data_IF_959880593016
#
_entry.id   IF_959880593016
#
_cell.length_a   1.000
_cell.length_b   1.000
_cell.length_c   1.000
_cell.angle_alpha   90.00
_cell.angle_beta   90.00
_cell.angle_gamma   90.00
#
_symmetry.space_group_name_H-M   'P 1'
#
loop_
_entity.id
_entity.type
_entity.pdbx_description
1 polymer ?
#
# COMPACT_ATOMS: atom_id res chain seq x y z
N UNK A 1 17.63 -6.63 -11.03
CA UNK A 1 16.21 -5.95 -10.68
C UNK A 1 15.35 -6.19 -11.36
N UNK A 2 15.65 -6.05 -12.22
CA UNK A 2 14.78 -6.15 -13.73
C UNK A 2 14.46 -7.69 -13.86
N UNK A 3 15.30 -8.28 -14.22
CA UNK A 3 15.06 -9.90 -14.18
C UNK A 3 13.81 -10.19 -13.11
N UNK A 4 13.99 -10.00 -11.62
CA UNK A 4 13.06 -10.53 -10.92
C UNK A 4 11.93 -9.70 -10.94
N UNK A 5 11.70 -8.17 -11.35
CA UNK A 5 10.56 -8.43 -11.55
C UNK A 5 9.71 -8.83 -12.84
N UNK A 6 10.35 -8.78 -13.76
CA UNK A 6 9.84 -9.31 -15.17
C UNK A 6 9.57 -10.96 -14.97
N UNK A 7 10.04 -11.72 -14.26
CA UNK A 7 9.61 -13.25 -13.63
C UNK A 7 8.60 -13.26 -13.04
N UNK A 8 8.46 -12.07 -12.01
CA UNK A 8 7.08 -12.20 -11.06
C UNK A 8 6.05 -12.22 -12.56
N UNK A 9 6.17 -10.71 -13.48
CA UNK A 9 4.80 -10.31 -13.86
C UNK A 9 4.99 -12.00 -15.19
N UNK A 10 5.63 -12.59 -15.59
CA UNK A 10 5.35 -13.57 -16.19
C UNK A 10 5.17 -14.71 -15.28
N UNK A 11 5.38 -15.00 -14.55
CA UNK A 11 5.34 -16.51 -13.93
C UNK A 11 3.70 -16.19 -13.25
N UNK A 12 3.54 -15.36 -13.10
CA UNK A 12 2.17 -14.50 -12.70
C UNK A 12 1.01 -14.22 -13.61
N UNK A 13 1.96 -14.12 -14.60
CA UNK A 13 0.95 -13.48 -15.87
C UNK A 13 0.01 -12.24 -15.24
N UNK A 14 0.65 -11.72 -14.78
CA UNK A 14 0.54 -9.36 -14.38
C UNK A 14 0.85 -9.30 -15.43
N UNK A 15 -0.65 -8.38 -16.03
CA UNK A 15 -0.14 -7.16 -17.12
C UNK A 15 0.21 -5.91 -15.97
N UNK A 16 1.27 -5.22 -16.17
CA UNK A 16 1.97 -4.46 -15.37
C UNK A 16 1.25 -2.64 -15.81
N UNK A 17 0.69 -2.63 -17.23
CA UNK A 17 -0.43 -1.72 -16.90
C UNK A 17 -1.46 -1.36 -15.97
N UNK A 18 -1.73 -2.35 -15.66
CA UNK A 18 -2.35 -2.76 -14.46
C UNK A 18 -2.34 -1.94 -13.35
N UNK A 19 -0.51 -2.01 -13.23
CA UNK A 19 -0.03 -1.55 -12.00
C UNK A 19 -0.46 0.02 -11.91
N UNK A 20 -1.02 0.42 -10.57
CA UNK A 20 -0.95 1.75 -10.74
C UNK A 20 -0.23 2.47 -9.61
N UNK A 21 0.25 2.10 -8.70
CA UNK A 21 1.25 2.31 -7.81
C UNK A 21 2.37 1.46 -8.00
N UNK A 22 3.75 1.99 -7.72
CA UNK A 22 4.64 1.14 -7.06
C UNK A 22 5.61 2.13 -5.96
N UNK A 23 5.64 1.10 -4.74
CA UNK A 23 5.89 1.44 -3.44
C UNK A 23 7.29 0.84 -3.94
N UNK A 24 8.69 1.70 -4.18
CA UNK A 24 9.65 1.51 -5.00
C UNK A 24 10.41 1.45 -3.27
N UNK A 25 11.86 0.44 -3.68
CA UNK A 25 12.81 0.76 -2.45
C UNK A 25 13.22 1.90 -2.03
N UNK A 26 13.40 2.82 -3.11
CA UNK A 26 13.85 4.20 -2.90
C UNK A 26 14.39 4.85 -2.13
N UNK A 27 15.75 4.73 -1.76
CA UNK A 27 16.74 5.17 -0.43
C UNK A 27 16.76 6.68 -0.48
N UNK A 28 16.59 7.20 -1.85
CA UNK A 28 16.92 8.84 -1.94
C UNK A 28 18.14 8.91 -2.50
N UNK A 29 19.08 7.67 -2.68
CA UNK A 29 20.59 8.08 -2.92
C UNK A 29 20.91 8.10 -4.09
N UNK A 30 21.50 8.92 -4.67
CA UNK A 30 22.38 9.64 -5.92
C UNK A 30 22.49 8.61 -7.13
N UNK A 31 23.06 7.18 -6.63
CA UNK A 31 22.90 5.84 -7.69
C UNK A 31 22.36 5.30 -7.93
N UNK A 32 21.30 4.72 -6.28
CA UNK A 32 20.71 3.53 -6.30
C UNK A 32 19.60 4.62 -7.26
N UNK A 33 18.47 5.28 -6.80
CA UNK A 33 17.31 5.68 -7.24
C UNK A 33 17.20 5.27 -8.84
N UNK A 34 18.22 6.06 -9.42
CA UNK A 34 18.51 5.53 -11.00
C UNK A 34 18.56 4.43 -11.45
N UNK A 35 19.01 3.53 -10.84
CA UNK A 35 19.36 2.32 -10.82
C UNK A 35 18.20 1.39 -10.80
N UNK A 36 17.53 1.86 -10.08
CA UNK A 36 15.97 0.91 -9.76
C UNK A 36 14.91 1.05 -10.10
N UNK A 37 14.85 2.52 -10.96
CA UNK A 37 14.28 3.41 -11.99
C UNK A 37 14.33 2.54 -13.43
N UNK A 38 15.36 2.24 -13.76
CA UNK A 38 15.64 1.94 -15.37
C UNK A 38 14.99 0.69 -14.76
N UNK A 39 15.43 -0.12 -13.62
CA UNK A 39 14.83 -1.31 -13.33
C UNK A 39 13.53 -1.67 -13.84
N UNK A 40 13.23 -1.03 -13.17
CA UNK A 40 11.35 -0.96 -13.06
C UNK A 40 10.92 -0.34 -14.50
N UNK A 41 11.26 0.78 -15.19
CA UNK A 41 11.01 1.41 -16.78
C UNK A 41 11.58 0.01 -17.98
N UNK A 42 12.90 -0.42 -17.80
CA UNK A 42 12.61 -1.47 -18.49
C UNK A 42 11.94 -3.25 -18.66
N UNK A 43 11.67 -3.21 -17.23
CA UNK A 43 10.81 -4.27 -16.51
C UNK A 43 9.52 -4.00 -17.22
N UNK A 44 8.69 -2.75 -17.17
CA UNK A 44 7.22 -2.48 -17.94
C UNK A 44 7.29 -1.93 -19.25
N UNK A 45 8.14 -1.17 -19.93
CA UNK A 45 8.20 -1.41 -21.12
C UNK A 45 8.59 -2.88 -21.95
N UNK A 46 8.46 -3.95 -20.88
CA UNK A 46 8.70 -5.49 -21.71
C UNK A 46 7.37 -5.69 -21.86
N UNK A 47 6.31 -5.29 -21.45
CA UNK A 47 4.78 -5.72 -21.64
C UNK A 47 4.18 -4.46 -22.25
N UNK A 48 4.52 -3.40 -22.28
CA UNK A 48 3.50 -2.21 -22.46
C UNK A 48 4.00 -0.91 -23.16
N UNK A 49 3.62 -0.26 -24.24
CA UNK A 49 4.29 0.75 -24.44
C UNK A 49 3.28 1.81 -23.65
N UNK A 50 2.67 1.49 -22.88
CA UNK A 50 1.86 3.04 -22.35
C UNK A 50 2.91 3.80 -21.28
N UNK A 51 2.45 5.26 -21.21
CA UNK A 51 3.31 6.22 -20.78
C UNK A 51 2.35 7.03 -19.15
N UNK A 52 3.19 7.64 -18.15
CA UNK A 52 2.80 8.47 -17.17
C UNK A 52 1.59 7.76 -16.95
N UNK A 53 1.04 6.42 -16.26
CA UNK A 53 -0.10 6.10 -15.62
C UNK A 53 0.23 5.28 -14.78
N UNK A 54 1.51 5.07 -13.83
CA UNK A 54 1.84 3.89 -12.53
C UNK A 54 2.67 5.43 -12.25
N UNK A 55 1.89 5.72 -10.65
CA UNK A 55 2.17 6.34 -9.55
C UNK A 55 3.87 5.55 -9.10
N UNK A 56 4.71 6.64 -9.34
CA UNK A 56 6.31 5.76 -8.44
C UNK A 56 5.95 6.79 -7.04
N UNK A 57 6.76 5.77 -5.90
CA UNK A 57 6.77 6.65 -4.46
C UNK A 57 7.77 5.65 -3.75
N UNK A 58 7.59 6.25 -2.49
CA UNK A 58 8.24 5.38 -1.36
C UNK A 58 7.86 6.31 0.03
N UNK A 59 7.29 5.25 1.19
CA UNK A 59 7.27 5.52 2.28
C UNK A 59 8.73 6.61 3.35
N UNK A 60 9.65 5.84 2.59
CA UNK A 60 11.01 6.19 3.57
C UNK A 60 11.29 7.91 3.25
N UNK A 61 10.62 8.43 2.17
CA UNK A 61 10.51 9.76 1.86
C UNK A 61 9.90 10.71 3.54
N UNK A 62 8.87 9.68 4.03
CA UNK A 62 8.03 10.53 5.14
C UNK A 62 8.56 10.04 6.47
N UNK A 63 9.02 8.98 6.82
CA UNK A 63 9.34 8.20 8.38
C UNK A 63 11.15 7.64 8.10
N UNK A 64 11.39 7.64 6.91
CA UNK A 64 12.76 7.50 6.98
C UNK A 64 13.14 6.08 6.65
N UNK A 65 14.49 5.27 6.44
CA UNK A 65 14.79 3.68 5.82
C UNK A 65 14.63 2.90 7.64
N UNK A 66 13.57 2.52 7.83
CA UNK A 66 13.43 1.21 8.54
C UNK A 66 13.78 0.38 8.62
N UNK A 67 15.28 -0.12 7.78
CA UNK A 67 15.98 -1.35 7.42
C UNK A 67 14.91 -2.30 7.56
N UNK A 68 14.89 -3.42 8.29
CA UNK A 68 14.33 -4.92 8.25
C UNK A 68 12.68 -4.44 8.05
N UNK A 69 11.85 -3.50 8.52
CA UNK A 69 10.53 -3.07 8.71
C UNK A 69 10.20 -2.54 7.24
N UNK A 70 11.40 -1.92 6.74
CA UNK A 70 11.33 -1.37 5.67
C UNK A 70 9.87 -2.00 4.23
N UNK A 71 10.32 -3.12 4.27
CA UNK A 71 9.33 -4.14 3.13
C UNK A 71 7.80 -3.50 3.78
N UNK A 72 7.41 -4.51 5.50
CA UNK A 72 5.96 -4.55 5.87
C UNK A 72 5.73 -2.76 5.97
N UNK A 73 6.47 -2.13 6.14
CA UNK A 73 5.91 -0.64 6.41
C UNK A 73 5.41 -0.45 4.57
N UNK A 74 5.82 -0.80 3.44
CA UNK A 74 5.63 -0.38 2.32
C UNK A 74 4.14 -1.21 1.90
N UNK A 75 4.24 -2.29 2.27
CA UNK A 75 3.18 -3.08 2.06
C UNK A 75 1.60 -2.75 3.31
N UNK A 76 1.67 -2.10 4.02
CA UNK A 76 0.80 -1.43 4.83
C UNK A 76 0.56 -0.23 4.51
N UNK A 77 1.73 0.74 3.46
CA UNK A 77 1.08 2.02 3.34
C UNK A 77 0.16 1.69 1.81
N UNK A 78 0.87 0.40 0.83
CA UNK A 78 0.08 0.02 0.16
C UNK A 78 -1.41 -0.47 0.46
N UNK A 79 -2.06 -0.98 1.59
CA UNK A 79 -2.84 -1.47 1.87
C UNK A 79 -3.94 -0.96 2.52
N UNK A 80 -3.35 0.47 2.88
CA UNK A 80 -3.94 1.75 3.43
C UNK A 80 -4.33 3.05 1.99
N UNK A 81 -3.45 2.91 1.21
CA UNK A 81 -3.91 3.23 -0.04
C UNK A 81 -5.27 2.75 -0.60
N UNK A 82 -5.40 1.21 -0.88
CA UNK A 82 -5.90 0.72 -1.43
C UNK A 82 -7.28 0.74 -0.41
N UNK A 83 -7.19 1.09 0.68
CA UNK A 83 -8.39 0.98 1.59
C UNK A 83 -9.34 2.27 1.56
N UNK A 84 -8.24 3.00 0.90
CA UNK A 84 -8.47 4.54 1.23
C UNK A 84 -8.59 5.76 -0.25
N UNK A 85 -8.75 4.60 -1.14
CA UNK A 85 -8.88 5.11 -2.65
C UNK A 85 -8.27 5.93 -2.64
N UNK A 86 -6.79 6.02 -1.96
CA UNK A 86 -6.08 7.10 -2.43
C UNK A 86 -4.38 6.94 -2.68
N UNK A 87 -3.84 7.75 -3.53
CA UNK A 87 -2.48 6.98 -3.89
C UNK A 87 -1.56 8.67 -2.80
N UNK A 88 -0.88 8.28 -1.29
CA UNK A 88 -0.22 8.95 -1.07
C UNK A 88 0.63 9.97 -1.60
N UNK A 89 1.44 11.44 -1.73
CA UNK A 89 2.26 11.83 -2.76
C UNK A 89 3.55 11.76 -2.17
N UNK A 90 5.08 11.70 -2.91
CA UNK A 90 5.99 11.53 -2.23
C UNK A 90 6.30 13.32 -1.57
N UNK A 91 6.94 13.15 -0.04
CA UNK A 91 6.78 14.36 0.39
C UNK A 91 8.54 14.69 -0.17
N UNK A 92 8.79 15.87 0.21
CA UNK A 92 9.98 16.55 -0.24
C UNK A 92 10.29 16.57 -1.39
N UNK A 93 9.56 15.64 -2.42
CA UNK A 93 9.99 15.90 -4.08
C UNK A 93 9.59 17.37 -4.26
N UNK A 94 11.47 17.73 -5.09
CA UNK A 94 11.12 18.82 -5.46
C UNK A 94 11.61 18.99 -6.93
N UNK A 95 12.75 18.20 -7.06
CA UNK A 95 12.80 17.85 -8.55
C UNK A 95 13.36 16.13 -8.45
N UNK A 96 13.24 15.98 -9.92
CA UNK A 96 14.08 14.35 -10.46
C UNK A 96 15.38 14.26 -10.62
N UNK A 97 16.07 13.43 -9.69
CA UNK A 97 16.99 12.93 -9.82
C UNK A 97 17.49 13.43 -11.45
N UNK A 98 18.33 14.05 -12.05
CA UNK A 98 19.15 14.52 -13.47
C UNK A 98 19.35 13.01 -14.15
N UNK A 99 19.81 11.55 -13.70
CA UNK A 99 19.98 10.88 -13.94
C UNK A 99 18.95 9.56 -13.74
N UNK A 100 17.16 10.09 -14.03
CA UNK A 100 15.99 9.81 -14.01
C UNK A 100 14.94 10.20 -14.91
N UNK A 101 15.17 9.62 -15.94
CA UNK A 101 14.09 10.37 -17.29
C UNK A 101 12.73 9.63 -16.95
N UNK A 102 11.56 10.65 -16.43
CA UNK A 102 10.36 10.46 -15.99
C UNK A 102 9.79 10.58 -17.39
N UNK A 103 9.76 11.64 -18.21
CA UNK A 103 9.42 11.38 -19.40
C UNK A 103 9.49 10.50 -20.61
N UNK A 104 8.34 9.98 -21.10
CA UNK A 104 8.08 9.02 -22.02
C UNK A 104 8.13 7.09 -21.10
N UNK A 105 8.47 7.35 -19.81
CA UNK A 105 8.17 6.21 -19.22
C UNK A 105 7.18 5.82 -18.50
N UNK A 106 6.79 4.80 -17.91
CA UNK A 106 5.43 4.32 -17.72
C UNK A 106 5.50 4.99 -16.02
N UNK A 107 5.99 5.84 -15.50
CA UNK A 107 5.92 6.20 -14.10
C UNK A 107 5.53 8.13 -14.02
N UNK A 108 4.62 8.01 -13.27
CA UNK A 108 4.93 9.50 -13.12
C UNK A 108 5.23 9.84 -10.82
N UNK A 109 5.71 11.17 -10.86
CA UNK A 109 5.69 11.10 -9.24
C UNK A 109 5.01 12.22 -9.05
N UNK A 110 3.97 12.51 -8.04
CA UNK A 110 3.29 13.72 -7.34
C UNK A 110 3.37 13.79 -5.77
N UNK A 111 3.56 15.07 -5.62
CA UNK A 111 3.77 15.31 -4.39
C UNK A 111 2.25 15.57 -3.49
N UNK A 112 1.06 16.12 -4.20
CA UNK A 112 -0.32 15.52 -3.71
C UNK A 112 -0.73 14.56 -3.67
N UNK A 113 -1.46 14.21 -2.79
CA UNK A 113 -2.33 12.96 -2.75
C UNK A 113 -3.50 13.08 -3.96
N UNK A 114 -3.58 11.73 -4.41
CA UNK A 114 -4.37 11.55 -5.41
C UNK A 114 -5.70 10.80 -5.32
N UNK A 115 -6.76 10.91 -5.87
CA UNK A 115 -7.83 9.44 -5.65
C UNK A 115 -6.71 8.48 -6.77
N UNK A 116 -7.22 7.57 -6.58
CA UNK A 116 -6.62 6.15 -6.73
C UNK A 116 -8.02 5.77 -7.47
N UNK A 117 -7.81 6.38 -8.87
CA UNK A 117 -9.15 5.44 -9.83
C UNK A 117 -9.29 4.24 -9.52
N UNK A 118 -9.88 2.94 -10.03
CA UNK A 118 -10.03 1.78 -10.45
C UNK A 118 -10.00 1.59 -11.65
N UNK A 119 -8.81 1.02 -12.39
CA UNK A 119 -8.98 0.27 -14.01
C UNK A 119 -10.60 0.30 -14.51
N UNK A 120 -10.52 0.24 -15.50
CA UNK A 120 -11.44 -0.03 -16.19
C UNK A 120 -11.25 -1.45 -16.39
N UNK A 121 -12.84 -2.22 -16.08
CA UNK A 121 -12.70 -3.54 -15.79
C UNK A 121 -11.97 -4.53 -14.81
N UNK A 122 -10.94 -3.32 -13.91
CA UNK A 122 -9.94 -3.91 -13.55
C UNK A 122 -9.69 -3.76 -11.84
N UNK A 123 -8.97 -4.27 -11.31
CA UNK A 123 -8.52 -3.66 -9.71
C UNK A 123 -6.99 -3.25 -9.32
N UNK A 124 -7.29 -2.10 -8.58
CA UNK A 124 -6.36 -1.41 -8.24
C UNK A 124 -5.26 -2.45 -7.69
N UNK A 125 -4.22 -2.58 -8.51
CA UNK A 125 -2.81 -3.07 -8.06
C UNK A 125 -1.77 -1.96 -7.76
N UNK A 126 -0.95 -2.52 -7.35
CA UNK A 126 0.33 -2.05 -6.81
C UNK A 126 1.22 -3.08 -6.30
N UNK A 127 2.72 -2.39 -6.40
CA UNK A 127 4.05 -3.40 -6.99
C UNK A 127 4.57 -2.89 -5.50
N UNK A 128 4.96 -3.17 -4.42
CA UNK A 128 6.28 -3.21 -3.89
C UNK A 128 7.76 -3.93 -4.04
N UNK A 129 8.92 -3.11 -3.86
CA UNK A 129 9.85 -3.42 -4.19
C UNK A 129 11.13 -3.45 -2.49
N UNK A 130 11.56 -3.91 -2.27
CA UNK A 130 12.54 -4.04 -1.45
C UNK A 130 13.97 -4.88 -1.64
N UNK A 131 14.64 -4.16 -1.61
CA UNK A 131 16.46 -4.59 -1.85
C UNK A 131 17.06 -4.43 -0.20
N UNK A 132 17.56 -5.80 -0.12
CA UNK A 132 18.72 -5.79 0.71
C UNK A 132 19.97 -5.40 0.27
N UNK A 133 21.07 -4.97 1.25
CA UNK A 133 22.34 -4.31 0.64
C UNK A 133 23.44 -5.48 0.21
N UNK A 134 22.59 -6.74 1.04
CA UNK A 134 23.75 -8.07 0.57
C UNK A 134 23.07 -8.45 -0.69
N UNK A 135 22.42 -7.50 -1.52
CA UNK A 135 21.95 -8.21 -3.24
C UNK A 135 20.53 -9.07 -2.89
N UNK A 136 20.18 -9.32 -1.76
CA UNK A 136 18.75 -10.20 -1.97
C UNK A 136 17.59 -9.17 -1.92
N UNK A 137 17.20 -9.30 -3.25
CA UNK A 137 15.64 -8.67 -3.41
C UNK A 137 14.73 -9.06 -3.17
N UNK A 138 13.15 -8.11 -2.77
CA UNK A 138 11.87 -9.04 -3.18
C UNK A 138 10.99 -7.85 -3.97
N UNK A 139 10.17 -8.14 -4.18
CA UNK A 139 8.99 -7.42 -4.88
C UNK A 139 7.56 -8.68 -5.08
N UNK A 140 6.85 -7.15 -4.72
CA UNK A 140 5.27 -8.16 -4.82
C UNK A 140 4.81 -7.25 -5.36
N UNK A 141 3.64 -7.70 -5.92
CA UNK A 141 2.37 -7.22 -6.52
C UNK A 141 1.11 -7.64 -5.46
N UNK A 142 0.32 -6.56 -4.73
CA UNK A 142 -1.07 -6.76 -4.17
C UNK A 142 -1.71 -6.19 -4.94
N UNK A 143 -2.85 -6.97 -4.85
CA UNK A 143 -4.13 -6.69 -5.92
C UNK A 143 -5.16 -6.11 -4.55
N UNK A 144 -6.13 -5.32 -4.90
CA UNK A 144 -7.42 -5.07 -4.04
C UNK A 144 -8.34 -6.09 -4.22
N UNK A 145 -8.93 -6.87 -3.11
CA UNK A 145 -10.12 -7.90 -3.04
C UNK A 145 -11.11 -7.43 -4.22
N UNK A 146 -11.58 -8.78 -4.26
CA UNK A 146 -13.09 -8.94 -5.26
C UNK A 146 -14.24 -8.26 -3.54
N UNK A 147 -14.58 -7.28 -3.98
CA UNK A 147 -15.90 -6.79 -3.52
C UNK A 147 -16.55 -7.93 -2.71
N UNK A 148 -16.12 -8.12 -1.52
CA UNK A 148 -17.18 -9.23 -1.27
C UNK A 148 -18.62 -8.91 -1.00
N UNK A 149 -19.33 -9.80 -0.54
CA UNK A 149 -21.11 -9.04 -0.46
C UNK A 149 -20.77 -8.63 0.40
N UNK A 150 -21.19 -7.53 1.18
CA UNK A 150 -22.09 -6.75 2.09
C UNK A 150 -22.43 -7.36 3.04
N UNK A 151 -22.06 -7.98 4.25
CA UNK A 151 -22.69 -8.63 5.09
C UNK A 151 -24.06 -7.75 5.63
N UNK A 152 -25.20 -8.57 5.72
CA UNK A 152 -26.33 -7.96 6.25
C UNK A 152 -26.05 -7.65 7.47
N UNK A 153 -26.52 -6.10 7.87
CA UNK A 153 -26.35 -5.43 8.86
C UNK A 153 -26.76 -5.80 10.52
N UNK A 154 -26.53 -6.43 11.31
CA UNK A 154 -26.95 -6.95 12.38
C UNK A 154 -28.22 -5.99 12.78
N UNK A 155 -29.33 -6.38 13.50
CA UNK A 155 -30.71 -6.19 13.89
C UNK A 155 -30.17 -5.06 15.00
N UNK A 156 -30.82 -3.64 14.74
CA UNK A 156 -30.33 -2.58 15.52
C UNK A 156 -31.19 -2.40 16.93
N UNK A 157 -32.20 -3.39 17.07
CA UNK A 157 -32.94 -3.92 17.92
C UNK A 157 -32.49 -4.93 18.87
N UNK A 158 -31.49 -4.97 19.70
CA UNK A 158 -31.25 -5.87 20.71
C UNK A 158 -30.02 -5.43 21.51
N UNK A 159 -30.03 -5.97 22.59
CA UNK A 159 -28.88 -6.25 23.63
C UNK A 159 -27.61 -6.47 23.16
N UNK A 160 -26.25 -5.96 23.37
CA UNK A 160 -24.89 -6.59 22.64
C UNK A 160 -24.24 -7.11 23.94
N UNK A 161 -23.44 -7.84 23.98
CA UNK A 161 -22.15 -8.53 24.96
C UNK A 161 -20.97 -8.06 24.66
N UNK A 162 -20.57 -6.83 25.22
CA UNK A 162 -19.18 -6.30 25.10
C UNK A 162 -18.32 -6.63 26.19
N UNK A 163 -17.41 -7.69 25.33
CA UNK A 163 -16.43 -8.80 26.08
C UNK A 163 -15.22 -8.03 26.12
N UNK A 164 -14.37 -7.34 27.52
CA UNK A 164 -13.34 -6.62 27.45
C UNK A 164 -12.38 -7.75 28.84
N UNK A 165 -11.19 -8.26 27.75
CA UNK A 165 -10.41 -8.77 28.53
C UNK A 165 -9.01 -8.09 28.67
N UNK A 166 -7.70 -7.93 29.66
CA UNK A 166 -6.52 -7.29 29.96
C UNK A 166 -5.90 -8.05 30.96
N UNK A 167 -4.61 -8.55 30.75
CA UNK A 167 -3.32 -9.19 31.42
C UNK A 167 -3.49 -8.16 32.95
N UNK A 168 -3.77 -7.01 33.23
CA UNK A 168 -3.87 -5.66 34.25
C UNK A 168 -5.27 -5.32 34.69
N UNK A 169 -5.56 -4.65 35.59
CA UNK A 169 -6.84 -3.79 35.71
C UNK A 169 -6.45 -2.34 35.13
N UNK A 170 -5.15 -1.77 35.27
CA UNK A 170 -4.84 -0.69 34.45
C UNK A 170 -4.81 -0.97 32.97
N UNK A 171 -4.71 -1.85 32.41
CA UNK A 171 -4.36 -2.22 30.65
C UNK A 171 -6.12 -2.51 30.20
N UNK A 172 -6.77 -2.91 31.48
CA UNK A 172 -8.12 -3.30 30.73
C UNK A 172 -8.99 -1.74 30.72
N UNK A 173 -8.61 -0.93 31.88
CA UNK A 173 -8.92 0.27 31.84
C UNK A 173 -9.12 1.47 30.68
N UNK A 174 -7.28 1.10 30.10
CA UNK A 174 -7.58 1.18 29.00
C UNK A 174 -7.83 0.89 27.88
N UNK A 175 -7.96 0.03 27.62
CA UNK A 175 -8.96 -1.33 26.61
C UNK A 175 -10.41 -0.40 26.66
N UNK A 176 -11.10 -0.46 27.63
CA UNK A 176 -12.12 0.49 27.98
C UNK A 176 -11.98 2.02 26.90
N UNK A 177 -11.20 2.59 27.36
CA UNK A 177 -10.81 3.50 26.96
C UNK A 177 -10.97 3.92 25.19
N UNK A 178 -10.07 2.95 25.13
CA UNK A 178 -9.31 2.79 23.40
C UNK A 178 -11.05 2.57 22.60
N UNK A 179 -11.62 1.41 22.79
CA UNK A 179 -12.71 1.11 22.63
C UNK A 179 -14.16 2.00 22.39
N UNK A 180 -14.28 2.56 23.57
CA UNK A 180 -15.17 4.12 23.62
C UNK A 180 -14.58 4.94 22.93
N UNK A 181 -13.42 5.01 22.72
CA UNK A 181 -13.37 6.45 21.64
C UNK A 181 -13.29 5.77 20.23
N UNK A 182 -13.02 4.59 20.02
CA UNK A 182 -12.92 4.32 18.26
C UNK A 182 -14.62 4.34 18.03
N UNK A 183 -15.29 3.49 19.08
CA UNK A 183 -16.93 3.72 18.51
C UNK A 183 -17.59 5.27 18.49
N UNK A 184 -17.06 6.41 19.18
CA UNK A 184 -17.33 7.26 19.24
C UNK A 184 -16.77 8.32 17.92
N UNK A 185 -15.75 7.58 17.22
CA UNK A 185 -15.22 8.33 16.06
C UNK A 185 -15.66 7.62 14.69
N UNK A 186 -15.90 6.20 14.79
CA UNK A 186 -16.37 5.55 13.61
C UNK A 186 -17.92 4.95 13.99
N UNK A 187 -19.09 6.47 13.79
CA UNK A 187 -20.23 6.45 14.43
C UNK A 187 -21.49 4.65 13.58
N UNK A 188 -20.95 5.06 12.47
CA UNK A 188 -20.99 3.61 11.22
C UNK A 188 -20.85 1.96 11.67
N UNK A 189 -20.12 1.99 12.71
CA UNK A 189 -19.54 0.60 12.82
C UNK A 189 -21.03 -0.36 13.66
N UNK A 190 -21.12 -1.53 12.87
CA UNK A 190 -21.91 -2.37 13.10
C UNK A 190 -21.68 -3.05 14.49
N UNK A 191 -22.41 -2.63 15.99
CA UNK A 191 -22.50 -2.89 17.20
C UNK A 191 -22.49 -4.60 17.59
N UNK A 192 -22.68 -5.25 16.22
CA UNK A 192 -22.48 -6.59 16.58
C UNK A 192 -21.68 -7.16 15.83
N UNK A 193 -21.07 -6.75 14.49
CA UNK A 193 -19.65 -7.17 14.38
C UNK A 193 -18.67 -6.83 15.54
N UNK A 194 -18.72 -5.69 16.38
CA UNK A 194 -18.20 -4.75 17.75
C UNK A 194 -17.84 -6.38 18.33
N UNK A 195 -19.55 -6.87 18.45
CA UNK A 195 -19.59 -7.31 20.00
C UNK A 195 -18.81 -9.05 19.38
N UNK A 196 -19.28 -9.28 18.37
CA UNK A 196 -18.66 -10.73 17.53
C UNK A 196 -17.10 -11.12 17.69
N UNK A 197 -16.13 -9.71 17.24
CA UNK A 197 -15.29 -9.75 17.07
C UNK A 197 -14.33 -9.59 18.51
N UNK A 198 -14.98 -8.74 19.64
CA UNK A 198 -14.40 -9.48 20.87
C UNK A 198 -14.81 -10.28 22.25
N UNK A 199 -15.86 -11.35 21.42
CA UNK A 199 -16.14 -12.28 21.90
C UNK A 199 -15.29 -13.80 21.41
N UNK A 200 -14.69 -13.27 20.21
CA UNK A 200 -13.81 -14.49 19.79
C UNK A 200 -12.27 -14.22 20.27
#
# INVERSE_FOLDING_TARGET
QERLIRQIYQDFAIDPAGIGLVEAHGTGTKLGDPVEFRALDRAFRGFTDAERFCSLGSTKASIGHAQAAAGVIGVIKTLLAMRHEVIPGLPHHTETNSSVTLAGSPFFVHTEPRRWAVPEGGRRRAAVTSLGASGTNAHAVIEQPSEPPTPPRSRQDGARLIALSAATEDALREQVARLARHCREHPDLDLGDVSHTLLL
#
